data_IF_412015723966
#
_entry.id   IF_412015723966
#
_cell.length_a   1.000
_cell.length_b   1.000
_cell.length_c   1.000
_cell.angle_alpha   90.00
_cell.angle_beta   90.00
_cell.angle_gamma   90.00
#
_symmetry.space_group_name_H-M   'P 1'
#
loop_
_entity.id
_entity.type
_entity.pdbx_description
1 polymer ?
#
# COMPACT_ATOMS: atom_id res chain seq x y z
N UNK A 1 1.18 -1.38 16.70
CA UNK A 1 -0.05 -0.53 16.08
C UNK A 1 -0.07 -1.37 14.49
N UNK A 2 -1.23 -1.19 13.60
CA UNK A 2 -1.52 -1.21 12.59
C UNK A 2 -2.30 -0.10 12.10
N UNK A 3 -2.70 0.23 10.83
CA UNK A 3 -4.04 1.34 10.58
C UNK A 3 -3.82 0.55 9.25
N UNK A 4 -5.10 0.71 9.04
CA UNK A 4 -5.97 0.13 7.94
C UNK A 4 -6.77 1.29 7.36
N UNK A 5 -7.12 1.19 5.83
CA UNK A 5 -7.72 2.18 5.24
C UNK A 5 -8.26 1.06 4.05
N UNK A 6 -10.07 1.07 3.94
CA UNK A 6 -10.53 0.45 2.65
C UNK A 6 -10.92 1.63 1.59
N UNK A 7 -10.98 1.22 0.43
CA UNK A 7 -11.67 2.19 -0.63
C UNK A 7 -11.48 1.51 -1.77
N UNK A 8 -12.36 2.16 -2.73
CA UNK A 8 -13.09 1.66 -3.82
C UNK A 8 -11.44 1.75 -4.85
N UNK A 9 -11.00 0.81 -5.73
CA UNK A 9 -10.15 0.88 -6.33
C UNK A 9 -10.41 2.04 -7.86
N UNK A 10 -9.58 3.01 -8.32
CA UNK A 10 -9.95 4.02 -9.17
C UNK A 10 -10.00 3.54 -10.33
N UNK A 11 -9.12 2.14 -10.23
CA UNK A 11 -8.44 1.25 -11.87
C UNK A 11 -8.48 -0.20 -11.52
N UNK A 12 -8.56 -1.38 -12.71
CA UNK A 12 -8.07 -2.15 -12.62
C UNK A 12 -6.94 -2.74 -11.41
N UNK A 13 -7.00 -3.38 -10.97
CA UNK A 13 -6.00 -4.48 -9.46
C UNK A 13 -4.78 -4.28 -10.80
N UNK A 14 -4.92 -5.16 -11.90
CA UNK A 14 -3.91 -5.67 -12.33
C UNK A 14 -2.60 -3.97 -13.08
N UNK A 15 -3.30 -3.33 -13.15
CA UNK A 15 -2.48 -1.50 -13.55
C UNK A 15 -1.85 -1.43 -12.00
N UNK A 16 -3.03 -1.19 -11.37
CA UNK A 16 -1.96 -0.55 -9.73
C UNK A 16 -1.21 -1.32 -9.23
N UNK A 17 -1.42 -2.92 -9.53
CA UNK A 17 0.38 -3.90 -8.93
C UNK A 17 1.06 -3.23 -9.87
N UNK A 18 1.39 -2.92 -11.16
CA UNK A 18 2.01 -2.86 -12.06
C UNK A 18 2.60 -1.29 -12.04
N UNK A 19 1.93 -0.52 -11.22
CA UNK A 19 2.77 0.97 -11.60
C UNK A 19 3.21 0.84 -10.17
N UNK A 20 2.33 -0.10 -8.56
CA UNK A 20 3.34 -0.15 -7.70
C UNK A 20 4.37 -0.79 -8.04
N UNK A 21 4.92 -1.54 -8.55
CA UNK A 21 6.24 -2.38 -8.96
C UNK A 21 7.42 -1.88 -9.51
N UNK A 22 6.89 -0.95 -10.42
CA UNK A 22 7.46 0.06 -10.91
C UNK A 22 8.07 1.01 -9.88
N UNK A 23 7.23 1.51 -9.40
CA UNK A 23 7.54 2.73 -8.13
C UNK A 23 8.12 1.81 -6.99
N UNK A 24 8.17 0.42 -6.76
CA UNK A 24 9.22 -0.09 -5.59
C UNK A 24 10.11 -0.36 -6.17
N UNK A 25 10.55 -0.75 -7.34
CA UNK A 25 11.96 -0.61 -8.06
C UNK A 25 12.54 0.52 -7.99
N UNK A 26 11.61 1.34 -8.08
CA UNK A 26 12.22 3.57 -8.15
C UNK A 26 12.69 3.86 -6.99
N UNK A 27 12.08 3.05 -6.17
CA UNK A 27 12.56 3.80 -4.55
C UNK A 27 12.81 2.85 -3.62
N UNK A 28 13.94 1.87 -4.44
CA UNK A 28 14.61 0.49 -3.65
C UNK A 28 12.91 -0.57 -2.46
N UNK A 29 12.25 -0.30 -2.43
CA UNK A 29 11.23 -0.58 -1.69
C UNK A 29 11.11 -2.55 -2.14
N UNK A 30 10.99 -3.75 -1.39
CA UNK A 30 10.26 -4.89 -1.93
C UNK A 30 8.80 -4.85 -2.14
N UNK A 31 8.15 -5.37 -3.24
CA UNK A 31 6.58 -5.14 -3.57
C UNK A 31 6.57 -6.52 -4.08
N UNK A 32 6.11 -7.39 -3.52
CA UNK A 32 5.83 -8.98 -3.83
C UNK A 32 3.99 -8.62 -3.51
N UNK A 33 3.60 -9.02 -4.30
CA UNK A 33 1.69 -9.32 -4.44
C UNK A 33 1.15 -9.73 -5.47
N UNK A 34 0.13 -9.80 -5.57
CA UNK A 34 -1.07 -10.52 -6.74
C UNK A 34 -2.37 -9.50 -7.00
N UNK A 35 -3.31 -9.89 -7.87
CA UNK A 35 -4.55 -9.26 -8.05
C UNK A 35 -5.40 -9.08 -6.39
N UNK A 36 -5.18 -9.68 -5.83
CA UNK A 36 -5.93 -10.01 -4.72
C UNK A 36 -5.04 -9.77 -3.39
N UNK A 37 -4.19 -9.94 -2.84
CA UNK A 37 -3.47 -9.30 -2.22
C UNK A 37 -1.91 -9.73 -2.21
N UNK A 38 -0.92 -8.74 -0.94
CA UNK A 38 -0.05 -8.52 -1.51
C UNK A 38 0.72 -7.71 -0.50
N UNK A 39 1.87 -7.29 -0.36
CA UNK A 39 2.59 -6.88 0.68
C UNK A 39 4.07 -5.97 -0.27
N UNK A 40 4.67 -4.39 0.45
CA UNK A 40 5.33 -3.71 0.41
C UNK A 40 6.27 -3.32 1.66
N UNK A 41 7.36 -3.92 1.18
CA UNK A 41 8.20 -3.47 2.53
C UNK A 41 9.40 -2.54 2.25
N UNK A 42 10.07 -1.22 2.58
CA UNK A 42 11.02 -0.83 2.44
C UNK A 42 11.39 0.80 3.59
N UNK A 43 12.33 0.99 3.57
CA UNK A 43 12.92 1.84 4.49
C UNK A 43 12.08 2.64 5.72
N UNK A 44 12.35 1.01 6.14
CA UNK A 44 11.50 0.97 7.41
C UNK A 44 10.03 0.98 7.63
N UNK A 45 9.09 1.11 6.37
CA UNK A 45 7.55 0.63 6.49
C UNK A 45 7.89 -0.72 6.07
N UNK A 46 6.57 -1.16 6.25
CA UNK A 46 5.47 -2.18 5.79
C UNK A 46 4.06 -2.24 5.35
N UNK A 47 3.78 -2.21 4.67
CA UNK A 47 2.31 -2.20 4.06
C UNK A 47 2.11 -3.81 3.57
N UNK A 48 0.39 -4.28 3.65
CA UNK A 48 -0.30 -4.79 3.29
C UNK A 48 -1.06 -4.37 2.58
N UNK A 49 -1.45 -5.03 1.33
CA UNK A 49 -2.86 -4.73 0.84
C UNK A 49 -3.98 -6.09 0.06
N UNK A 50 -4.82 -5.88 0.53
CA UNK A 50 -5.74 -6.79 0.37
C UNK A 50 -6.93 -6.09 -0.94
N UNK A 51 -7.37 -6.89 -2.07
CA UNK A 51 -8.03 -6.29 -3.03
C UNK A 51 -9.60 -7.61 -3.29
N UNK A 52 -10.79 -6.91 -2.74
CA UNK A 52 -11.91 -7.61 -2.38
C UNK A 52 -12.81 -7.29 -3.39
N UNK A 53 -13.09 -8.31 -4.79
CA UNK A 53 -13.50 -7.25 -5.97
C UNK A 53 -13.36 -6.22 -5.86
N UNK A 54 -14.00 -4.92 -6.20
CA UNK A 54 -13.60 -3.28 -6.33
C UNK A 54 -13.24 -2.92 -5.66
N UNK A 55 -12.84 -3.36 -4.09
CA UNK A 55 -12.66 -2.56 -3.23
C UNK A 55 -10.96 -2.74 -2.60
N UNK A 56 -10.38 -2.22 -2.45
CA UNK A 56 -8.81 -2.52 -1.81
C UNK A 56 -8.56 -1.87 -0.57
N UNK A 57 -8.10 -2.72 0.39
CA UNK A 57 -7.74 -2.54 1.94
C UNK A 57 -6.38 -2.54 2.03
N UNK A 58 -6.00 -1.00 2.50
CA UNK A 58 -4.46 -1.16 2.86
C UNK A 58 -4.16 -1.35 4.36
N UNK A 59 -3.21 -1.78 4.13
CA UNK A 59 -2.71 -1.94 5.74
C UNK A 59 -1.08 -1.41 5.99
N UNK A 60 -0.85 -0.54 6.63
CA UNK A 60 0.29 0.04 6.82
C UNK A 60 0.43 -1.09 8.36
N UNK A 61 1.47 -2.04 8.76
CA UNK A 61 1.76 -3.12 9.85
C UNK A 61 3.25 -2.51 10.32
N UNK A 62 3.78 -1.49 9.65
CA UNK A 62 5.26 -1.01 10.30
C UNK A 62 5.26 0.15 9.88
N UNK A 63 5.52 1.51 10.24
CA UNK A 63 5.48 3.19 10.03
C UNK A 63 7.14 3.05 9.97
N UNK A 64 8.28 3.96 9.65
CA UNK A 64 9.20 4.66 9.69
C UNK A 64 9.16 5.12 10.79
N UNK A 65 10.38 5.22 11.73
CA UNK A 65 10.27 5.68 13.35
C UNK A 65 10.05 7.25 13.12
N UNK A 66 10.70 8.14 12.06
CA UNK A 66 10.25 9.41 12.18
C UNK A 66 8.88 10.27 11.53
N UNK A 67 8.27 9.11 10.49
CA UNK A 67 6.71 9.23 10.16
C UNK A 67 5.95 9.00 11.04
N UNK A 68 4.63 10.24 12.04
CA UNK A 68 3.73 9.90 12.50
C UNK A 68 2.74 9.23 12.11
N UNK A 69 2.02 8.62 12.90
CA UNK A 69 0.50 7.84 12.04
C UNK A 69 -0.24 8.88 11.21
N UNK A 70 -0.58 10.42 11.58
CA UNK A 70 -1.39 11.52 10.99
C UNK A 70 -1.09 11.31 9.53
N UNK A 71 0.28 11.59 9.56
CA UNK A 71 1.08 11.83 8.00
C UNK A 71 0.70 10.67 7.14
N UNK A 72 0.99 8.84 7.82
CA UNK A 72 0.47 7.79 7.05
C UNK A 72 -0.91 7.94 6.12
N UNK A 73 -1.98 8.47 7.72
CA UNK A 73 -3.59 8.45 8.05
C UNK A 73 -3.90 9.54 6.37
N UNK A 74 -3.21 10.37 6.44
CA UNK A 74 -3.18 11.74 5.19
C UNK A 74 -2.60 11.06 3.67
N UNK A 75 -1.85 9.96 4.09
CA UNK A 75 -1.35 9.51 2.63
C UNK A 75 -2.05 8.42 2.19
N UNK A 76 -2.56 8.09 3.16
CA UNK A 76 -3.61 6.86 2.97
C UNK A 76 -4.79 7.13 2.15
N UNK A 77 -5.28 8.27 2.58
CA UNK A 77 -6.52 9.23 2.52
C UNK A 77 -6.70 9.71 1.38
N UNK A 78 -5.37 9.85 0.28
CA UNK A 78 -5.38 10.27 -0.92
C UNK A 78 -5.08 9.63 -1.80
N UNK A 79 -4.85 8.17 -1.83
CA UNK A 79 -4.92 7.13 -2.34
C UNK A 79 -6.56 6.52 -2.92
N UNK A 80 -7.37 6.68 -2.12
CA UNK A 80 -8.54 6.94 -2.88
C UNK A 80 -9.33 7.87 -2.69
#
# INVERSE_FOLDING_TARGET
MSRSITGTLPESPEVLIGKLEKAAKKHDIHFEGDNSHGFAKGKGFHVKYQITGDQCTLTVTKKPFIVPWGVVEKALDKIF
#
